data_IF_850534669193
#
_entry.id   IF_850534669193
#
_cell.length_a   1.000
_cell.length_b   1.000
_cell.length_c   1.000
_cell.angle_alpha   90.00
_cell.angle_beta   90.00
_cell.angle_gamma   90.00
#
_symmetry.space_group_name_H-M   'P 1'
#
loop_
_entity.id
_entity.type
_entity.pdbx_description
1 polymer ?
#
# COMPACT_ATOMS: atom_id res chain seq x y z
N UNK A 1 9.51 24.57 10.76
CA UNK A 1 10.77 23.34 10.51
C UNK A 1 9.92 22.91 9.44
N UNK A 2 11.07 22.87 8.93
CA UNK A 2 10.87 22.72 7.27
C UNK A 2 10.44 21.19 7.26
N UNK A 3 9.25 20.61 6.60
CA UNK A 3 8.74 19.26 6.24
C UNK A 3 10.04 18.32 5.25
N UNK A 4 10.23 16.88 5.66
CA UNK A 4 11.39 16.80 5.08
C UNK A 4 11.36 16.82 3.72
N UNK A 5 11.90 16.65 2.59
CA UNK A 5 11.92 16.82 1.42
C UNK A 5 11.35 15.55 0.53
N UNK A 6 10.32 15.77 0.07
CA UNK A 6 9.73 14.56 -0.21
C UNK A 6 10.27 13.75 -1.12
N UNK A 7 11.49 14.30 -2.05
CA UNK A 7 12.32 13.35 -2.62
C UNK A 7 13.26 12.79 -2.03
N UNK A 8 13.94 13.10 -0.88
CA UNK A 8 14.75 12.49 -0.16
C UNK A 8 13.79 11.03 0.46
N UNK A 9 12.71 11.03 1.08
CA UNK A 9 11.73 9.49 0.80
C UNK A 9 11.47 8.69 -0.05
N UNK A 10 11.23 9.09 -1.10
CA UNK A 10 11.20 8.95 -2.31
C UNK A 10 12.54 7.86 -2.70
N UNK A 11 13.80 8.58 -2.37
CA UNK A 11 14.79 8.04 -2.74
C UNK A 11 15.23 6.76 -1.98
N UNK A 12 15.34 7.03 -0.73
CA UNK A 12 15.19 6.05 0.25
C UNK A 12 14.73 5.09 0.29
N UNK A 13 13.17 4.78 0.20
CA UNK A 13 12.29 4.18 -0.51
C UNK A 13 12.37 3.19 -1.30
N UNK A 14 13.06 3.53 -2.44
CA UNK A 14 13.41 3.05 -3.80
C UNK A 14 14.64 2.31 -3.57
N UNK A 15 15.60 2.95 -3.17
CA UNK A 15 16.89 2.02 -2.45
C UNK A 15 16.85 0.85 -1.31
N UNK A 16 15.89 1.16 -0.22
CA UNK A 16 15.17 -0.07 0.30
C UNK A 16 14.83 -1.13 0.04
N UNK A 17 13.44 -1.14 -1.01
CA UNK A 17 12.87 -2.15 -1.70
C UNK A 17 13.71 -2.64 -2.40
N UNK A 18 14.77 -2.03 -3.44
CA UNK A 18 15.76 -2.43 -3.97
C UNK A 18 16.39 -4.20 -3.31
N UNK A 19 16.97 -3.13 -1.92
CA UNK A 19 17.91 -4.69 -1.86
C UNK A 19 16.95 -5.55 -1.06
N UNK A 20 15.27 -4.86 -0.43
CA UNK A 20 14.47 -6.16 -0.51
C UNK A 20 14.21 -7.08 -1.32
N UNK A 21 14.04 -6.70 -2.39
CA UNK A 21 14.01 -7.42 -3.62
C UNK A 21 14.76 -8.46 -3.94
N UNK A 22 16.13 -7.90 -3.70
CA UNK A 22 17.18 -8.93 -4.25
C UNK A 22 17.27 -10.32 -3.22
N UNK A 23 16.82 -10.05 -2.01
CA UNK A 23 16.97 -11.10 -0.84
C UNK A 23 15.51 -11.48 -0.85
N UNK A 24 14.59 -11.52 -1.48
CA UNK A 24 12.95 -12.00 -1.72
C UNK A 24 13.50 -13.22 -3.26
N UNK A 25 13.59 -14.04 -3.19
CA UNK A 25 14.18 -15.13 -4.62
C UNK A 25 12.81 -14.83 -5.46
N UNK A 26 12.66 -15.07 -6.73
CA UNK A 26 11.17 -14.92 -7.72
C UNK A 26 10.29 -15.97 -7.57
N UNK A 27 10.95 -17.15 -6.87
CA UNK A 27 10.26 -17.94 -5.74
C UNK A 27 8.97 -17.73 -5.07
N UNK A 28 9.61 -17.10 -3.84
CA UNK A 28 8.32 -16.28 -3.69
C UNK A 28 7.47 -15.58 -4.29
N UNK A 29 7.47 -14.65 -5.19
CA UNK A 29 6.91 -14.09 -5.83
C UNK A 29 6.03 -14.99 -6.93
N UNK A 30 6.61 -16.40 -7.59
CA UNK A 30 5.75 -17.05 -7.98
C UNK A 30 4.39 -18.24 -7.01
N UNK A 31 5.01 -17.96 -5.76
CA UNK A 31 3.92 -18.82 -4.69
C UNK A 31 3.13 -17.70 -4.09
N UNK A 32 3.40 -16.52 -4.39
CA UNK A 32 2.30 -15.20 -4.36
C UNK A 32 1.18 -15.68 -5.34
N UNK A 33 1.73 -15.55 -6.45
CA UNK A 33 0.86 -15.39 -7.90
C UNK A 33 0.00 -16.40 -8.41
N UNK A 34 0.93 -17.89 -7.41
CA UNK A 34 -0.07 -18.88 -7.70
C UNK A 34 -0.85 -19.37 -7.01
N UNK A 35 -1.64 -18.69 -5.69
CA UNK A 35 -2.26 -18.38 -4.80
C UNK A 35 -4.05 -18.49 -5.55
N UNK A 36 -4.58 -19.28 -4.53
CA UNK A 36 -5.73 -19.72 -5.31
C UNK A 36 -6.91 -18.40 -5.32
N UNK A 37 -6.93 -17.75 -4.41
CA UNK A 37 -7.51 -16.50 -3.75
C UNK A 37 -7.05 -15.47 -3.49
N UNK A 38 -7.40 -14.47 -3.36
CA UNK A 38 -6.91 -12.98 -2.92
C UNK A 38 -7.32 -13.34 -1.20
N UNK A 39 -6.43 -12.87 -0.57
CA UNK A 39 -5.78 -12.69 1.22
C UNK A 39 -5.35 -11.23 1.37
N UNK A 40 -5.72 -10.89 2.58
CA UNK A 40 -5.36 -9.74 3.31
C UNK A 40 -4.46 -10.11 4.44
N UNK A 41 -3.24 -9.42 4.13
CA UNK A 41 -2.66 -8.97 5.26
C UNK A 41 -1.55 -10.20 5.49
N UNK A 42 -1.20 -9.88 6.75
CA UNK A 42 -0.04 -11.15 7.54
C UNK A 42 -1.35 -12.29 8.40
N UNK A 43 -2.29 -11.91 8.22
CA UNK A 43 -3.05 -13.66 8.75
C UNK A 43 -4.07 -14.04 7.65
N UNK A 44 -3.31 -13.72 6.63
CA UNK A 44 -4.34 -14.18 5.30
C UNK A 44 -5.84 -14.61 4.83
N UNK A 45 -6.29 -13.18 5.67
CA UNK A 45 -7.71 -12.96 5.57
C UNK A 45 -8.51 -13.29 3.99
N UNK A 46 -9.37 -14.61 3.83
CA UNK A 46 -9.75 -14.58 2.61
C UNK A 46 -10.64 -13.09 2.01
N UNK A 47 -10.66 -12.57 0.31
CA UNK A 47 -11.11 -11.94 0.09
C UNK A 47 -13.01 -12.31 0.20
N UNK A 48 -13.32 -13.10 0.18
CA UNK A 48 -14.63 -13.77 0.14
C UNK A 48 -15.28 -13.84 1.90
N UNK A 49 -14.49 -13.51 2.68
CA UNK A 49 -14.55 -13.14 3.93
C UNK A 49 -14.70 -11.53 3.78
N UNK A 50 -14.07 -10.87 3.66
CA UNK A 50 -14.15 -9.37 3.62
C UNK A 50 -14.96 -8.81 2.89
N UNK A 51 -15.37 -8.77 1.64
CA UNK A 51 -16.03 -8.90 0.53
C UNK A 51 -15.37 -7.30 0.09
N UNK A 52 -14.15 -6.80 0.19
CA UNK A 52 -13.77 -5.22 0.10
C UNK A 52 -13.68 -5.13 -1.44
N UNK A 53 -13.31 -6.30 -1.86
CA UNK A 53 -13.13 -5.71 -3.59
C UNK A 53 -14.85 -5.75 -4.39
N UNK A 54 -15.26 -6.71 -4.20
CA UNK A 54 -16.54 -7.71 -4.34
C UNK A 54 -16.31 -7.86 -5.83
N UNK A 55 -17.29 -7.68 -6.49
CA UNK A 55 -17.01 -8.20 -7.97
C UNK A 55 -16.10 -7.07 -8.76
N UNK A 56 -14.85 -7.96 -8.97
CA UNK A 56 -13.88 -6.99 -10.04
C UNK A 56 -13.91 -7.42 -11.85
N UNK A 57 -14.91 -8.43 -12.19
CA UNK A 57 -14.94 -8.81 -13.62
C UNK A 57 -15.17 -7.82 -14.26
N UNK A 58 -14.32 -7.13 -15.38
CA UNK A 58 -14.42 -6.02 -16.27
C UNK A 58 -13.89 -4.49 -15.95
N UNK A 59 -13.60 -4.87 -14.17
CA UNK A 59 -12.99 -3.09 -13.75
C UNK A 59 -11.76 -2.89 -14.06
N UNK A 60 -11.84 -1.75 -14.54
CA UNK A 60 -10.42 -0.88 -14.78
C UNK A 60 -10.03 -1.03 -13.26
N UNK A 61 -8.41 -1.33 -12.44
CA UNK A 61 -8.12 -1.36 -11.39
C UNK A 61 -6.83 -0.64 -11.63
N UNK A 62 -6.36 -0.24 -10.75
CA UNK A 62 -4.86 0.47 -10.43
C UNK A 62 -4.55 0.02 -8.85
N UNK A 63 -3.44 -0.70 -8.89
CA UNK A 63 -2.42 -0.87 -7.41
C UNK A 63 -1.44 -0.44 -7.60
N UNK A 64 -1.59 0.84 -6.81
CA UNK A 64 -0.50 1.81 -5.93
C UNK A 64 0.53 0.91 -4.79
N UNK A 65 1.75 1.23 -5.65
CA UNK A 65 3.11 0.29 -4.44
C UNK A 65 2.72 -1.58 -4.97
N UNK A 66 2.81 -1.23 -6.14
CA UNK A 66 2.43 -2.94 -6.48
C UNK A 66 3.43 -3.96 -6.13
N UNK A 67 4.65 -3.73 -6.43
CA UNK A 67 5.77 -4.59 -5.66
C UNK A 67 5.77 -4.96 -6.81
N UNK A 68 5.84 -6.69 -6.53
CA UNK A 68 5.90 -7.67 -7.46
C UNK A 68 4.53 -7.88 -8.67
N UNK A 69 3.65 -7.26 -8.16
CA UNK A 69 2.36 -7.48 -9.19
C UNK A 69 1.44 -8.59 -8.56
N UNK A 70 1.30 -8.78 -7.60
CA UNK A 70 1.02 -10.45 -7.34
C UNK A 70 -0.68 -9.94 -6.71
N UNK A 71 -1.18 -9.02 -6.35
CA UNK A 71 -2.46 -8.64 -6.25
C UNK A 71 -3.29 -8.43 -8.06
N UNK A 72 -2.04 -7.74 -8.38
CA UNK A 72 -3.03 -7.43 -9.80
C UNK A 72 -3.28 -8.50 -10.69
N UNK A 73 -1.86 -9.37 -10.56
CA UNK A 73 -1.73 -11.06 -11.38
C UNK A 73 -3.26 -11.81 -10.93
N UNK A 74 -3.80 -11.67 -9.37
CA UNK A 74 -5.37 -12.39 -9.06
C UNK A 74 -5.91 -11.58 -9.70
N UNK A 75 -6.23 -10.16 -9.13
CA UNK A 75 -7.37 -9.62 -10.09
C UNK A 75 -7.72 -9.80 -11.58
N UNK A 76 -6.21 -9.98 -11.96
CA UNK A 76 -6.41 -10.24 -13.76
C UNK A 76 -7.00 -11.88 -13.96
N UNK A 77 -7.04 -12.72 -13.00
CA UNK A 77 -7.15 -13.77 -13.30
C UNK A 77 -8.59 -14.24 -12.78
N UNK A 78 -9.44 -12.87 -11.91
CA UNK A 78 -10.71 -12.62 -11.65
C UNK A 78 -11.49 -11.84 -13.02
N UNK A 79 -10.97 -11.58 -14.18
CA UNK A 79 -10.93 -10.78 -15.35
C UNK A 79 -11.29 -9.64 -14.94
N UNK A 80 -10.55 -8.77 -13.95
CA UNK A 80 -9.99 -7.55 -13.81
C UNK A 80 -9.19 -6.89 -14.66
N UNK A 81 -8.88 -5.65 -15.46
CA UNK A 81 -8.20 -5.23 -16.03
C UNK A 81 -7.18 -4.06 -15.19
N UNK A 82 -6.36 -5.25 -14.66
CA UNK A 82 -4.99 -4.03 -13.73
C UNK A 82 -4.32 -3.24 -14.78
N UNK A 83 -3.79 -2.14 -13.82
CA UNK A 83 -2.61 -1.55 -14.00
C UNK A 83 -1.70 -1.62 -12.81
N UNK A 84 -0.81 -2.26 -12.84
CA UNK A 84 0.21 -1.94 -11.61
C UNK A 84 1.40 -1.04 -11.36
N UNK A 85 1.40 -0.06 -10.19
CA UNK A 85 2.17 0.89 -10.10
C UNK A 85 3.68 1.04 -9.21
N UNK A 86 4.82 0.67 -9.36
CA UNK A 86 5.51 0.97 -8.24
C UNK A 86 6.76 1.34 -8.53
N UNK A 87 7.66 2.11 -7.71
CA UNK A 87 8.71 3.04 -7.78
C UNK A 87 10.08 1.92 -8.00
N UNK A 88 9.72 0.76 -7.82
CA UNK A 88 11.54 0.07 -7.68
C UNK A 88 11.37 -0.85 -8.66
N UNK A 89 12.07 -0.79 -9.85
CA UNK A 89 12.19 -1.33 -11.19
C UNK A 89 12.29 -2.66 -11.29
N UNK A 90 13.36 -2.74 -9.43
CA UNK A 90 13.65 -4.32 -9.48
C UNK A 90 12.60 -5.37 -8.94
N UNK A 91 11.35 -4.80 -8.48
CA UNK A 91 10.03 -5.01 -7.89
C UNK A 91 9.13 -5.76 -9.79
N UNK A 92 9.53 -4.84 -10.60
CA UNK A 92 8.43 -4.40 -11.44
C UNK A 92 9.37 -5.28 -12.47
N UNK A 93 10.92 -6.00 -12.68
CA UNK A 93 11.20 -7.22 -13.28
C UNK A 93 11.04 -8.57 -12.66
N UNK A 94 11.09 -8.31 -11.22
CA UNK A 94 10.25 -9.48 -10.67
C UNK A 94 8.41 -9.95 -11.14
N UNK A 95 7.73 -8.56 -11.25
CA UNK A 95 6.54 -9.00 -11.78
C UNK A 95 6.50 -8.88 -13.30
N UNK A 96 7.19 -9.04 -14.32
CA UNK A 96 7.79 -9.04 -15.44
C UNK A 96 8.03 -10.61 -15.91
N UNK A 97 8.97 -11.09 -15.27
CA UNK A 97 8.97 -12.30 -14.94
C UNK A 97 7.30 -13.50 -14.31
N UNK A 98 6.87 -12.70 -13.65
CA UNK A 98 5.73 -13.28 -13.02
C UNK A 98 4.67 -13.39 -14.48
N UNK A 99 4.40 -12.71 -14.84
CA UNK A 99 2.98 -12.40 -16.01
C UNK A 99 4.16 -13.56 -17.28
N UNK A 100 5.32 -13.23 -17.36
CA UNK A 100 5.65 -14.74 -18.25
C UNK A 100 5.70 -15.83 -17.93
N UNK A 101 5.49 -16.34 -16.64
CA UNK A 101 5.47 -17.77 -16.15
C UNK A 101 4.18 -17.83 -16.08
N UNK A 102 2.78 -16.87 -15.20
CA UNK A 102 1.63 -17.65 -15.31
C UNK A 102 0.42 -16.70 -16.89
N UNK A 103 1.28 -16.72 -18.18
CA UNK A 103 0.72 -16.34 -19.32
C UNK A 103 -0.40 -14.97 -19.01
N UNK A 104 0.04 -13.92 -18.36
CA UNK A 104 -1.01 -13.06 -18.29
C UNK A 104 -0.15 -11.40 -18.71
N UNK A 105 -0.76 -10.46 -19.24
CA UNK A 105 -0.54 -9.29 -19.77
C UNK A 105 -1.54 -8.32 -18.76
N UNK A 106 -0.77 -7.15 -18.34
CA UNK A 106 -1.37 -5.60 -18.11
C UNK A 106 -0.06 -5.26 -17.83
N UNK A 107 -0.30 -3.70 -18.06
CA UNK A 107 0.36 -2.76 -17.62
C UNK A 107 1.26 -2.64 -16.39
N UNK A 108 2.78 -2.52 -16.83
CA UNK A 108 3.17 -2.24 -15.08
C UNK A 108 4.21 -0.44 -15.50
N UNK A 109 3.92 -0.21 -14.42
CA UNK A 109 4.41 1.46 -14.66
C UNK A 109 5.57 1.40 -13.93
N UNK A 110 6.95 1.88 -14.09
CA UNK A 110 7.42 2.97 -13.07
C UNK A 110 7.26 4.47 -12.45
N UNK A 111 6.63 4.07 -11.23
CA UNK A 111 6.00 5.62 -10.79
C UNK A 111 6.04 5.86 -9.23
N UNK A 112 5.59 6.95 -8.82
CA UNK A 112 5.65 7.66 -7.34
C UNK A 112 4.32 7.50 -7.17
N UNK A 113 3.47 6.52 -6.30
CA UNK A 113 1.80 6.77 -5.84
C UNK A 113 1.30 7.80 -5.76
N UNK A 114 2.32 8.80 -5.01
CA UNK A 114 1.72 10.44 -4.85
C UNK A 114 2.04 11.30 -6.28
N UNK A 115 2.55 10.97 -7.34
CA UNK A 115 2.17 11.45 -8.48
C UNK A 115 2.36 10.52 -10.07
N UNK A 116 1.41 9.66 -10.34
CA UNK A 116 1.15 8.61 -10.93
C UNK A 116 1.33 9.53 -12.35
N UNK A 117 1.83 8.98 -13.88
CA UNK A 117 1.97 9.03 -14.79
C UNK A 117 0.52 8.82 -15.61
N UNK A 118 -0.08 8.86 -15.50
CA UNK A 118 -1.66 8.34 -15.86
C UNK A 118 -2.91 9.62 -16.04
N UNK A 119 -3.86 9.71 -16.83
CA UNK A 119 -4.82 10.85 -17.17
C UNK A 119 -5.75 10.41 -15.76
N UNK A 120 -6.59 11.45 -15.19
CA UNK A 120 -7.84 11.39 -14.38
C UNK A 120 -8.56 10.66 -15.18
N UNK A 121 -9.19 10.09 -13.65
CA UNK A 121 -10.42 9.39 -14.03
C UNK A 121 -10.50 8.55 -14.94
N UNK A 122 -9.37 7.44 -14.74
CA UNK A 122 -9.38 6.42 -15.12
C UNK A 122 -9.75 4.78 -14.95
N UNK A 123 -9.72 5.40 -13.18
CA UNK A 123 -10.43 3.51 -12.99
C UNK A 123 -11.50 3.49 -11.77
N UNK A 124 -12.03 2.37 -12.24
CA UNK A 124 -12.88 2.02 -10.95
C UNK A 124 -12.79 1.15 -9.76
N UNK A 125 -11.36 1.61 -9.80
CA UNK A 125 -11.02 0.94 -8.39
C UNK A 125 -9.50 1.34 -7.77
N UNK A 126 -9.52 1.69 -7.15
CA UNK A 126 -7.89 1.68 -6.88
C UNK A 126 -7.35 1.30 -5.13
N UNK A 127 -6.64 -0.01 -5.58
CA UNK A 127 -6.11 -0.93 -4.53
C UNK A 127 -4.79 -0.76 -3.87
N UNK A 128 -4.47 -0.54 -2.51
CA UNK A 128 -2.76 -0.56 -1.93
C UNK A 128 -3.06 -1.82 -0.83
N UNK A 129 -2.19 -2.58 -0.84
CA UNK A 129 -2.09 -4.05 -0.06
C UNK A 129 -0.40 -3.91 0.30
N UNK A 130 -0.51 -2.97 1.73
CA UNK A 130 0.88 -2.35 1.97
C UNK A 130 1.65 -2.03 1.15
N UNK A 131 1.25 -1.55 0.11
CA UNK A 131 2.04 -0.64 -0.64
C UNK A 131 2.35 1.12 -0.78
N UNK A 132 1.72 1.34 -1.47
CA UNK A 132 1.29 3.24 -1.11
C UNK A 132 0.94 3.75 0.41
N UNK A 133 0.22 2.94 0.65
CA UNK A 133 -0.63 2.85 1.82
C UNK A 133 -0.04 2.44 3.68
N UNK A 134 1.23 2.22 3.55
CA UNK A 134 2.59 2.22 4.00
C UNK A 134 3.74 3.14 3.90
N UNK A 135 3.76 3.39 2.60
CA UNK A 135 5.18 4.41 2.14
C UNK A 135 5.39 5.42 1.70
N UNK A 136 3.91 5.84 1.47
CA UNK A 136 3.69 7.30 1.17
C UNK A 136 3.16 8.09 1.70
N UNK A 137 3.36 9.58 1.54
CA UNK A 137 2.36 10.36 2.15
C UNK A 137 1.09 10.68 2.32
N UNK A 138 0.48 10.05 3.23
CA UNK A 138 -1.36 9.73 3.34
C UNK A 138 -2.43 10.86 2.63
N UNK A 139 -1.95 12.18 2.63
CA UNK A 139 -2.41 13.42 2.23
C UNK A 139 -2.00 13.68 0.59
N UNK A 140 -0.75 12.83 0.26
CA UNK A 140 -0.23 13.32 -1.74
C UNK A 140 -1.69 12.09 -2.35
N UNK A 141 -0.80 10.48 -1.24
CA UNK A 141 -1.20 9.76 -2.35
C UNK A 141 -2.99 8.95 -2.48
N UNK A 142 -3.15 9.60 -1.71
CA UNK A 142 -5.03 9.27 -1.30
C UNK A 142 -5.44 10.43 -2.16
N UNK A 143 -5.04 11.80 -2.53
CA UNK A 143 -5.16 12.81 -3.19
C UNK A 143 -4.83 12.26 -4.31
N UNK A 144 -4.26 11.65 -4.92
CA UNK A 144 -3.78 11.04 -6.59
C UNK A 144 -4.57 9.90 -6.36
N UNK A 145 -4.85 9.06 -5.68
CA UNK A 145 -5.82 8.14 -5.95
C UNK A 145 -7.29 8.61 -6.12
N UNK A 146 -7.74 9.47 -5.34
CA UNK A 146 -8.83 10.17 -5.35
C UNK A 146 -8.85 11.00 -7.09
N UNK A 147 -7.67 11.49 -7.40
CA UNK A 147 -7.52 11.70 -9.17
C UNK A 147 -8.04 11.09 -10.21
N UNK A 148 -6.91 9.39 -9.65
CA UNK A 148 -7.46 8.78 -10.74
C UNK A 148 -8.71 7.93 -10.93
N UNK A 149 -9.57 8.01 -9.81
CA UNK A 149 -11.04 7.43 -9.73
C UNK A 149 -11.91 8.36 -10.40
N UNK A 150 -12.32 6.99 -11.14
CA UNK A 150 -14.23 7.46 -11.54
C UNK A 150 -15.17 8.22 -10.63
N UNK A 151 -16.10 8.86 -10.93
CA UNK A 151 -16.30 9.15 -10.21
C UNK A 151 -17.80 7.96 -9.64
N UNK A 152 -17.97 7.91 -8.56
CA UNK A 152 -18.34 6.50 -7.87
C UNK A 152 -17.27 5.84 -7.58
N UNK A 153 -16.13 5.58 -8.31
CA UNK A 153 -15.19 4.50 -8.23
C UNK A 153 -14.40 4.88 -6.45
N UNK A 154 -13.72 3.58 -6.23
CA UNK A 154 -13.62 2.90 -4.56
C UNK A 154 -11.78 2.62 -4.17
N UNK A 155 -11.37 3.30 -3.30
CA UNK A 155 -10.47 2.87 -2.90
C UNK A 155 -10.31 2.04 -2.33
N UNK A 156 -9.72 0.78 -1.97
CA UNK A 156 -9.29 -0.22 -1.07
C UNK A 156 -8.08 -0.20 -0.46
N UNK A 157 -7.90 -0.31 0.63
CA UNK A 157 -6.55 -0.23 0.57
C UNK A 157 -6.04 -0.91 2.53
N UNK A 158 -5.22 -1.75 2.46
CA UNK A 158 -4.43 -2.40 4.18
C UNK A 158 -3.18 -1.30 4.31
N UNK A 159 -2.84 -0.94 5.43
CA UNK A 159 -2.04 -0.32 5.97
C UNK A 159 -1.93 -1.02 7.60
N UNK A 160 -0.75 -0.74 8.08
CA UNK A 160 -0.58 -1.16 9.71
C UNK A 160 -2.02 -0.45 10.58
N UNK A 161 -1.70 -0.90 11.24
CA UNK A 161 -2.43 -0.28 12.24
C UNK A 161 -2.06 0.88 13.49
N UNK A 162 -2.78 2.18 13.49
CA UNK A 162 -1.99 2.46 14.80
C UNK A 162 -0.93 2.33 15.58
N UNK A 163 -1.75 1.54 16.31
CA UNK A 163 -1.36 0.92 17.34
C UNK A 163 0.25 -0.27 17.15
N UNK A 164 0.15 -0.40 15.80
CA UNK A 164 1.58 -1.31 15.53
C UNK A 164 2.66 -0.54 15.34
N UNK A 165 2.28 0.49 14.85
CA UNK A 165 3.16 1.82 14.41
C UNK A 165 4.17 2.47 15.57
N UNK A 166 2.67 2.86 16.67
CA UNK A 166 3.30 3.32 17.66
C UNK A 166 4.21 2.33 18.83
N UNK A 167 4.00 0.94 18.53
CA UNK A 167 4.86 -0.30 19.16
C UNK A 167 6.53 -0.40 18.50
N UNK A 168 6.46 0.01 16.88
CA UNK A 168 8.08 -0.47 16.65
C UNK A 168 8.79 1.29 16.88
N UNK A 169 9.61 0.96 18.16
CA UNK A 169 10.33 1.35 18.51
C UNK A 169 11.66 1.73 17.25
N UNK A 170 11.90 3.04 16.94
CA UNK A 170 13.22 3.43 16.34
C UNK A 170 14.76 3.26 16.99
N UNK A 171 14.92 2.24 17.22
CA UNK A 171 16.35 1.59 17.86
C UNK A 171 17.28 1.82 17.12
N UNK A 172 17.99 2.90 17.10
CA UNK A 172 18.94 3.30 16.49
C UNK A 172 20.27 2.63 17.15
N UNK A 173 20.10 1.16 17.57
CA UNK A 173 21.22 0.25 17.78
C UNK A 173 21.68 -0.89 17.13
N UNK A 174 22.13 -1.37 16.14
CA UNK A 174 22.31 -2.37 15.55
C UNK A 174 21.68 -3.49 14.63
N UNK A 175 22.26 -4.23 13.19
CA UNK A 175 21.73 -4.42 12.53
C UNK A 175 20.81 -6.28 13.52
N UNK A 176 19.55 -6.28 13.13
CA UNK A 176 19.36 -7.80 13.80
C UNK A 176 19.50 -8.97 13.20
N UNK A 177 20.05 -9.66 13.54
CA UNK A 177 20.59 -11.12 13.03
C UNK A 177 19.72 -11.43 12.08
N UNK A 178 20.61 -11.80 10.59
CA UNK A 178 19.90 -12.66 9.96
C UNK A 178 18.69 -13.30 9.88
N UNK A 179 17.27 -13.03 9.85
CA UNK A 179 16.45 -14.22 9.69
C UNK A 179 15.09 -13.83 9.06
N UNK A 180 14.16 -14.20 8.16
CA UNK A 180 13.34 -14.29 7.47
C UNK A 180 12.53 -13.10 8.05
N UNK A 181 12.26 -11.84 7.90
CA UNK A 181 11.04 -11.09 8.55
C UNK A 181 11.94 -9.68 9.25
N UNK A 182 13.10 -9.42 9.29
CA UNK A 182 13.57 -8.42 10.34
C UNK A 182 14.09 -7.22 9.29
N UNK A 183 13.21 -7.26 8.33
CA UNK A 183 13.43 -5.93 7.46
C UNK A 183 12.69 -4.61 8.55
N UNK A 184 14.00 -3.69 8.87
CA UNK A 184 13.70 -2.33 9.57
C UNK A 184 13.06 -1.23 8.64
N UNK A 185 11.44 -1.44 8.89
CA UNK A 185 10.45 -0.92 8.64
C UNK A 185 10.98 0.74 8.69
N UNK A 186 10.98 1.47 7.94
CA UNK A 186 11.11 3.21 8.00
C UNK A 186 9.61 3.49 7.05
N UNK A 187 8.44 3.79 8.18
CA UNK A 187 7.68 4.42 8.01
C UNK A 187 8.23 5.97 7.62
N UNK A 188 7.99 6.79 6.03
CA UNK A 188 8.16 7.77 6.42
C UNK A 188 6.45 8.64 6.22
N UNK A 189 7.22 9.76 7.52
CA UNK A 189 5.95 10.85 7.80
C UNK A 189 5.39 10.57 8.73
N UNK A 190 5.08 9.17 9.90
CA UNK A 190 4.47 9.40 10.98
C UNK A 190 5.39 10.02 12.03
N UNK A 191 5.42 11.24 11.62
CA UNK A 191 5.77 12.30 13.09
C UNK A 191 4.46 11.93 14.04
N UNK A 192 4.60 10.90 15.38
CA UNK A 192 3.40 11.50 16.55
C UNK A 192 3.42 13.09 17.02
N UNK A 193 2.24 13.57 16.22
CA UNK A 193 1.78 15.10 16.58
C UNK A 193 1.97 15.09 18.32
N UNK A 194 2.70 16.20 18.57
CA UNK A 194 2.55 16.41 20.15
C UNK A 194 1.03 16.18 20.86
N UNK A 195 0.86 15.34 21.09
CA UNK A 195 -0.53 15.39 22.08
C UNK A 195 -0.22 16.53 23.03
N UNK A 196 -0.98 18.04 22.62
CA UNK A 196 -1.45 19.32 23.29
C UNK A 196 -1.83 18.77 24.37
N UNK A 197 -1.39 18.85 26.00
CA UNK A 197 -2.20 18.07 27.30
C UNK A 197 -2.91 19.31 27.42
N UNK A 198 -2.93 20.18 26.85
CA UNK A 198 -3.59 21.24 27.22
C UNK A 198 -5.60 21.35 26.66
N UNK A 199 -5.33 20.00 25.55
CA UNK A 199 -7.12 19.84 24.81
C UNK A 199 -7.91 19.01 25.78
N UNK A 200 -7.29 18.31 27.00
CA UNK A 200 -8.21 17.70 27.61
C UNK A 200 -9.36 18.54 28.67
N UNK A 201 -8.87 19.67 28.68
CA UNK A 201 -9.79 20.66 29.54
C UNK A 201 -11.01 21.17 28.85
N UNK A 202 -11.46 21.11 27.72
CA UNK A 202 -12.25 21.45 27.17
C UNK A 202 -13.63 20.31 26.72
N UNK A 203 -14.53 19.77 28.11
CA UNK A 203 -15.59 19.38 28.10
C UNK A 203 -16.58 20.11 27.91
N UNK A 204 -17.40 19.70 26.66
CA UNK A 204 -18.59 20.34 26.48
C UNK A 204 -19.57 20.21 27.88
N UNK A 205 -20.43 21.55 27.65
CA UNK A 205 -21.38 21.97 29.13
C UNK A 205 -21.91 20.62 29.04
N UNK A 206 -23.02 19.99 30.13
CA UNK A 206 -23.61 19.08 30.81
C UNK A 206 -25.12 19.54 29.85
N UNK A 207 -25.47 18.32 29.15
CA UNK A 207 -27.02 18.83 28.82
C UNK A 207 -28.38 19.11 30.41
N UNK A 208 -29.11 19.99 29.91
CA UNK A 208 -29.93 20.24 31.09
C UNK A 208 -30.63 19.55 30.94
N UNK A 209 -31.28 18.76 32.22
CA UNK A 209 -31.92 17.64 32.95
C UNK A 209 -33.34 17.94 32.75
N UNK A 210 -34.28 17.00 31.95
CA UNK A 210 -35.60 17.29 31.72
C UNK A 210 -36.33 17.14 33.45
N UNK A 211 -37.25 17.86 33.89
CA UNK A 211 -37.57 17.45 34.91
C UNK A 211 -39.14 16.46 34.56
N UNK A 212 -39.23 16.12 35.70
CA UNK A 212 -40.18 14.71 36.07
C UNK A 212 -41.71 14.71 35.60
#
# INVERSE_FOLDING_TARGET
>A
MSLPDAGADVAINRAVWTIVNSEFTDEHAYRAWAAAEITWGLFQIPERDLGVLGDVAGLDVLELGCGTAYLSGLLARQGARPVGVDLTPAQLDTARRCQERFGLVFPLIEGNAENVPLPDVGFDLVVSEYGASVWCDPERWVAEAARLLRPGGRLAFLTNSVLATLCVTSTTASPPPSGPGSGRWRTSGLRALPVDPSAESRRAPAAPGHPA
#
